data_IF_280554487189
#
_entry.id   IF_280554487189
#
_cell.length_a   1.000
_cell.length_b   1.000
_cell.length_c   1.000
_cell.angle_alpha   90.00
_cell.angle_beta   90.00
_cell.angle_gamma   90.00
#
_symmetry.space_group_name_H-M   'P 1'
#
loop_
_entity.id
_entity.type
_entity.pdbx_description
1 polymer ?
#
# COMPACT_ATOMS: atom_id res chain seq x y z
N UNK A 1 37.76 -11.31 -16.44
CA UNK A 1 36.36 -10.70 -16.29
C UNK A 1 36.09 -11.60 -15.27
N UNK A 2 36.22 -12.85 -14.83
CA UNK A 2 35.25 -13.12 -13.57
C UNK A 2 35.85 -12.63 -12.52
N UNK A 3 37.03 -12.19 -12.34
CA UNK A 3 37.64 -11.72 -10.95
C UNK A 3 37.25 -10.36 -10.70
N UNK A 4 36.75 -9.05 -12.04
CA UNK A 4 36.52 -8.51 -11.18
C UNK A 4 35.17 -7.64 -10.80
N UNK A 5 34.46 -9.31 -11.43
CA UNK A 5 32.80 -8.95 -10.59
C UNK A 5 33.14 -9.34 -9.27
N UNK A 6 33.72 -10.46 -8.97
CA UNK A 6 33.69 -10.93 -7.17
C UNK A 6 33.90 -9.64 -6.41
N UNK A 7 34.78 -8.47 -7.11
CA UNK A 7 35.75 -7.44 -6.16
C UNK A 7 34.64 -6.78 -6.03
N UNK A 8 33.79 -6.09 -6.95
CA UNK A 8 32.65 -4.98 -6.72
C UNK A 8 31.57 -5.35 -6.14
N UNK A 9 31.27 -6.68 -6.24
CA UNK A 9 30.09 -7.57 -5.42
C UNK A 9 30.66 -7.12 -3.97
N UNK A 10 32.10 -7.13 -3.42
CA UNK A 10 31.92 -7.00 -2.15
C UNK A 10 32.25 -5.55 -1.60
N UNK A 11 32.60 -4.45 -2.36
CA UNK A 11 32.88 -2.93 -2.27
C UNK A 11 31.64 -2.55 -2.14
N UNK A 12 30.48 -3.43 -2.47
CA UNK A 12 29.00 -2.67 -2.88
C UNK A 12 28.40 -3.25 -1.07
N UNK A 13 28.95 -4.39 -0.63
CA UNK A 13 28.54 -4.82 0.47
C UNK A 13 28.93 -3.96 1.87
N UNK A 14 30.08 -3.04 1.73
CA UNK A 14 31.06 -2.74 2.69
C UNK A 14 30.65 -1.18 2.96
N UNK A 15 30.30 -0.56 1.73
CA UNK A 15 29.99 0.97 1.93
C UNK A 15 28.72 1.49 1.98
N UNK A 16 28.96 2.31 3.38
CA UNK A 16 28.64 2.77 4.27
C UNK A 16 27.32 3.86 3.62
N UNK A 17 26.12 4.03 3.96
CA UNK A 17 25.36 4.73 2.80
C UNK A 17 25.49 6.52 3.10
N UNK A 18 26.41 7.13 3.88
CA UNK A 18 26.88 7.82 3.89
C UNK A 18 28.13 8.44 2.48
N UNK A 19 28.78 7.63 2.14
CA UNK A 19 29.61 7.38 1.09
C UNK A 19 29.33 7.44 -0.43
N UNK A 20 27.66 7.29 -0.15
CA UNK A 20 26.45 6.31 -1.52
C UNK A 20 26.25 8.26 -1.51
N UNK A 21 25.87 9.04 -0.76
CA UNK A 21 25.19 10.19 -0.54
C UNK A 21 26.70 11.09 -0.95
N UNK A 22 27.76 10.91 -0.83
CA UNK A 22 28.77 11.87 -1.13
C UNK A 22 28.67 11.61 -2.60
N UNK A 23 28.87 10.18 -2.85
CA UNK A 23 28.99 9.77 -4.23
C UNK A 23 28.02 10.74 -5.02
N UNK A 24 26.72 10.50 -4.82
CA UNK A 24 25.42 11.38 -5.85
C UNK A 24 25.94 12.63 -5.87
N UNK A 25 26.36 13.01 -4.95
CA UNK A 25 26.39 14.78 -5.08
C UNK A 25 27.89 15.25 -6.23
N UNK A 26 28.08 14.49 -6.97
CA UNK A 26 29.57 14.48 -7.44
C UNK A 26 29.56 14.23 -8.90
N UNK A 27 28.51 13.46 -9.65
CA UNK A 27 28.79 12.17 -11.02
C UNK A 27 27.65 13.52 -11.61
N UNK A 28 28.12 13.24 -12.79
CA UNK A 28 27.77 13.83 -14.15
C UNK A 28 26.17 13.45 -14.63
N UNK A 29 25.45 13.87 -14.98
CA UNK A 29 23.99 13.59 -15.82
C UNK A 29 24.06 12.06 -16.40
N UNK A 30 25.40 11.68 -17.06
CA UNK A 30 24.87 10.42 -17.76
C UNK A 30 25.58 9.22 -16.55
N UNK A 31 26.02 9.29 -15.94
CA UNK A 31 26.33 8.76 -15.15
C UNK A 31 25.43 8.44 -13.74
N UNK A 32 24.92 9.12 -13.64
CA UNK A 32 23.37 9.30 -12.68
C UNK A 32 22.46 8.12 -13.67
N UNK A 33 22.38 8.00 -14.84
CA UNK A 33 21.20 7.08 -15.31
C UNK A 33 21.98 6.04 -15.76
N UNK A 34 23.09 5.70 -16.08
CA UNK A 34 23.61 4.36 -15.83
C UNK A 34 23.37 4.33 -13.94
N UNK A 35 23.65 4.89 -13.41
CA UNK A 35 23.72 4.53 -12.01
C UNK A 35 22.16 3.80 -11.62
N UNK A 36 21.11 4.61 -11.72
CA UNK A 36 19.60 4.64 -11.40
C UNK A 36 18.95 3.63 -12.51
N UNK A 37 19.66 3.05 -13.64
CA UNK A 37 19.51 1.79 -14.44
C UNK A 37 20.43 0.38 -13.48
N UNK A 38 21.09 0.63 -12.54
CA UNK A 38 21.69 -0.75 -12.33
C UNK A 38 21.08 -0.72 -10.71
N UNK A 39 20.38 0.23 -10.43
CA UNK A 39 19.76 0.53 -9.06
C UNK A 39 18.53 -0.64 -9.19
N UNK A 40 17.77 -0.62 -9.99
CA UNK A 40 16.30 -1.32 -9.84
C UNK A 40 16.99 -2.57 -10.66
N UNK A 41 18.22 -3.23 -11.37
CA UNK A 41 18.84 -4.26 -11.49
C UNK A 41 18.74 -5.21 -10.65
N UNK A 42 19.83 -4.46 -9.34
CA UNK A 42 20.23 -5.02 -8.45
C UNK A 42 19.06 -5.28 -7.56
N UNK A 43 17.56 -4.59 -7.59
CA UNK A 43 16.61 -5.06 -6.54
C UNK A 43 15.64 -5.87 -7.15
N UNK A 44 15.72 -5.79 -8.29
CA UNK A 44 15.09 -6.97 -8.96
C UNK A 44 14.26 -8.20 -8.85
N UNK A 45 15.46 -8.96 -8.58
CA UNK A 45 14.96 -10.19 -7.75
C UNK A 45 14.27 -10.14 -6.26
N UNK A 46 14.94 -8.76 -5.45
CA UNK A 46 14.48 -9.01 -3.92
C UNK A 46 13.27 -7.69 -4.10
N UNK A 47 12.87 -7.12 -5.23
CA UNK A 47 11.06 -6.94 -5.14
C UNK A 47 10.45 -8.11 -5.73
N UNK A 48 10.84 -8.72 -6.64
CA UNK A 48 10.06 -10.42 -7.03
C UNK A 48 9.44 -11.11 -5.79
N UNK A 49 10.39 -11.14 -5.30
CA UNK A 49 10.78 -12.53 -4.13
C UNK A 49 9.86 -11.71 -3.19
N UNK A 50 9.95 -10.52 -2.47
CA UNK A 50 8.80 -9.84 -1.42
C UNK A 50 7.62 -9.72 -2.34
N UNK A 51 7.21 -9.30 -3.31
CA UNK A 51 6.25 -9.43 -4.19
C UNK A 51 5.22 -10.48 -4.26
N UNK A 52 5.78 -11.53 -4.25
CA UNK A 52 5.39 -12.85 -4.44
C UNK A 52 5.15 -13.11 -2.85
N UNK A 53 6.02 -12.83 -1.78
CA UNK A 53 5.99 -13.16 -0.10
C UNK A 53 4.55 -12.54 0.06
N UNK A 54 4.73 -10.94 -0.30
CA UNK A 54 3.29 -10.45 0.38
C UNK A 54 2.01 -10.94 -0.40
N UNK A 55 1.85 -11.29 -1.77
CA UNK A 55 1.13 -12.02 -2.13
C UNK A 55 1.01 -13.88 -2.27
N UNK A 56 1.82 -13.91 -1.16
CA UNK A 56 0.78 -15.09 -0.91
C UNK A 56 -0.22 -16.11 -0.11
N UNK A 57 -0.91 -17.26 -1.01
CA UNK A 57 -1.87 -17.26 -0.68
C UNK A 57 -2.35 -17.32 0.30
N UNK A 58 -3.91 -17.30 1.05
CA UNK A 58 -4.27 -17.65 2.40
C UNK A 58 -3.59 -16.61 3.19
N UNK A 59 -3.31 -15.35 2.91
CA UNK A 59 -2.41 -14.23 3.78
C UNK A 59 -2.86 -13.12 3.11
N UNK A 60 -3.33 -11.60 3.81
CA UNK A 60 -3.55 -10.95 3.45
C UNK A 60 -2.29 -9.73 4.51
N UNK A 61 -2.65 -8.40 3.88
CA UNK A 61 -1.72 -7.34 4.63
C UNK A 61 -2.82 -6.21 5.67
N UNK A 62 -1.98 -6.71 7.08
CA UNK A 62 -2.58 -5.67 8.17
C UNK A 62 -2.09 -3.75 7.45
N UNK A 63 -3.10 -3.11 7.72
CA UNK A 63 -3.01 -1.94 7.46
C UNK A 63 -3.27 -1.11 8.61
N UNK A 64 -2.20 -0.92 9.04
CA UNK A 64 -2.20 0.50 10.49
C UNK A 64 -1.28 1.62 10.25
N UNK A 65 -1.48 2.11 9.13
CA UNK A 65 -0.58 2.99 9.03
C UNK A 65 -1.55 4.33 9.46
N UNK A 66 -2.34 4.68 9.54
CA UNK A 66 -3.20 5.58 10.14
C UNK A 66 -2.32 6.79 10.70
N UNK A 67 -2.41 8.23 9.95
CA UNK A 67 -2.02 9.23 10.36
C UNK A 67 -2.81 9.59 11.87
N UNK A 68 -1.58 9.77 12.84
CA UNK A 68 -2.12 10.28 14.08
C UNK A 68 -3.23 11.67 14.27
N UNK A 69 -3.64 12.24 13.22
CA UNK A 69 -5.20 12.22 13.50
C UNK A 69 -6.05 11.55 12.65
N UNK A 70 -6.20 10.37 12.44
CA UNK A 70 -7.13 9.50 12.03
C UNK A 70 -7.08 8.28 12.94
N UNK A 71 -5.94 7.82 13.57
CA UNK A 71 -5.56 7.03 14.87
C UNK A 71 -6.46 7.81 16.26
N UNK A 72 -5.87 9.19 16.18
CA UNK A 72 -6.59 9.97 17.45
C UNK A 72 -8.61 9.67 17.60
N UNK A 73 -8.90 9.84 15.98
CA UNK A 73 -10.53 9.33 15.88
C UNK A 73 -10.75 8.29 16.51
N UNK A 74 -10.58 7.43 16.06
CA UNK A 74 -10.47 6.15 16.39
C UNK A 74 -10.40 5.65 18.26
N UNK A 75 -9.43 6.14 18.73
CA UNK A 75 -9.32 6.25 19.94
C UNK A 75 -10.38 7.19 21.06
N UNK A 76 -10.48 7.97 20.07
CA UNK A 76 -11.74 8.75 20.95
C UNK A 76 -13.07 8.14 21.04
N UNK A 77 -13.07 7.21 19.49
CA UNK A 77 -14.66 5.92 19.67
C UNK A 77 -14.71 5.56 21.19
N UNK A 78 -13.63 5.01 21.61
CA UNK A 78 -13.45 4.16 22.27
C UNK A 78 -13.01 4.75 24.30
N UNK A 79 -12.87 6.28 24.27
CA UNK A 79 -12.65 7.10 25.32
C UNK A 79 -11.13 7.03 25.33
N UNK A 80 -9.99 6.91 24.41
CA UNK A 80 -8.91 6.82 24.86
C UNK A 80 -7.86 8.03 24.64
N UNK A 81 -7.33 8.48 25.06
CA UNK A 81 -6.56 9.50 24.70
C UNK A 81 -5.29 9.31 23.56
N UNK A 82 -5.61 10.55 22.61
CA UNK A 82 -4.63 10.33 21.55
C UNK A 82 -2.87 10.81 22.08
N UNK A 83 -2.53 9.93 22.92
CA UNK A 83 -0.97 9.90 22.86
C UNK A 83 -0.12 9.14 22.52
N UNK A 84 0.89 9.48 22.44
CA UNK A 84 1.91 8.70 21.67
C UNK A 84 2.34 6.95 22.67
N UNK A 85 1.97 7.27 23.67
CA UNK A 85 2.57 5.92 24.46
C UNK A 85 0.73 4.97 24.06
N UNK A 86 -0.19 5.72 23.69
CA UNK A 86 -1.75 4.95 23.55
C UNK A 86 -1.29 4.37 22.34
N UNK A 87 -0.72 5.08 21.67
CA UNK A 87 -0.59 4.35 20.14
C UNK A 87 0.19 3.46 20.02
N UNK A 88 1.42 3.45 20.91
CA UNK A 88 2.55 2.39 20.89
C UNK A 88 1.87 1.52 21.52
N UNK A 89 1.32 1.49 22.54
CA UNK A 89 0.21 0.21 23.14
C UNK A 89 -0.30 -0.57 22.18
N UNK A 90 -0.97 0.56 22.04
CA UNK A 90 -2.24 -0.09 20.74
C UNK A 90 -1.43 -0.63 19.36
N UNK A 91 -0.46 0.07 18.88
CA UNK A 91 0.05 -1.15 17.74
C UNK A 91 0.92 -2.22 18.22
N UNK A 92 1.44 -1.93 19.38
CA UNK A 92 2.49 -3.12 19.83
C UNK A 92 1.42 -4.13 20.49
N UNK A 93 0.25 -3.86 20.58
CA UNK A 93 -0.42 -5.50 21.04
C UNK A 93 -1.35 -5.50 19.53
N UNK A 94 -1.64 -5.14 18.52
CA UNK A 94 -1.52 -5.78 16.73
C UNK A 94 -0.56 -6.36 16.39
N UNK A 95 0.99 -5.95 16.81
CA UNK A 95 2.14 -6.90 16.38
C UNK A 95 2.45 -7.97 16.95
N UNK A 96 2.34 -7.95 18.30
CA UNK A 96 2.39 -9.07 19.81
C UNK A 96 1.31 -10.31 19.17
N UNK A 97 -0.08 -10.05 18.88
CA UNK A 97 -1.20 -11.17 18.54
C UNK A 97 -0.70 -12.43 18.24
N UNK A 98 -0.41 -13.34 18.94
CA UNK A 98 0.14 -14.57 19.21
C UNK A 98 -0.36 -15.36 17.45
N UNK A 99 0.32 -16.22 16.64
CA UNK A 99 0.10 -16.50 15.45
C UNK A 99 -0.42 -15.46 14.10
N UNK A 100 -0.23 -14.23 14.46
CA UNK A 100 -0.61 -13.44 13.52
C UNK A 100 0.00 -13.90 11.86
N UNK A 101 1.49 -14.21 11.99
CA UNK A 101 2.07 -14.91 10.82
C UNK A 101 1.82 -15.37 9.90
N UNK A 102 0.49 -16.54 10.45
CA UNK A 102 -0.16 -17.55 9.55
C UNK A 102 -1.13 -17.16 9.04
N UNK A 103 -1.37 -15.45 9.22
CA UNK A 103 -2.95 -14.52 8.26
C UNK A 103 -2.01 -14.05 7.69
N UNK A 104 -0.78 -13.21 8.21
CA UNK A 104 -0.57 -11.98 7.54
C UNK A 104 1.22 -12.08 7.26
N UNK A 105 0.91 -11.77 5.55
CA UNK A 105 2.26 -11.47 5.20
C UNK A 105 3.28 -10.46 5.43
N UNK A 106 2.03 -9.10 5.63
CA UNK A 106 2.81 -7.70 5.78
C UNK A 106 2.17 -6.91 6.52
N UNK A 107 2.60 -6.09 7.01
CA UNK A 107 1.95 -4.72 8.04
C UNK A 107 2.60 -3.52 7.65
N UNK A 108 1.23 -2.53 7.37
CA UNK A 108 1.54 -1.27 6.60
C UNK A 108 1.34 -0.02 7.74
N UNK A 109 3.25 0.12 8.27
CA UNK A 109 2.85 0.89 9.09
C UNK A 109 3.19 2.91 9.09
N UNK A 110 2.62 3.45 10.21
CA UNK A 110 2.58 4.82 9.93
C UNK A 110 4.29 4.91 10.25
N UNK A 111 4.79 6.78 10.09
CA UNK A 111 6.55 6.35 9.79
C UNK A 111 6.61 6.37 11.29
N UNK A 112 5.89 7.30 12.81
CA UNK A 112 6.53 7.14 14.14
C UNK A 112 6.63 5.82 14.15
N UNK A 113 5.65 4.52 13.92
CA UNK A 113 5.85 3.21 14.61
C UNK A 113 6.83 2.37 13.63
N UNK A 114 7.39 2.99 12.81
CA UNK A 114 8.38 2.17 11.95
C UNK A 114 9.93 2.50 12.98
N UNK A 115 9.85 3.72 13.63
CA UNK A 115 10.99 3.79 14.22
C UNK A 115 10.93 3.65 16.09
N UNK A 116 9.51 3.27 16.57
CA UNK A 116 9.57 3.20 17.56
C UNK A 116 9.57 1.89 18.17
N UNK A 117 10.12 1.34 19.31
CA UNK A 117 10.02 0.16 20.07
C UNK A 117 9.15 -0.22 20.59
N UNK A 118 8.91 -1.21 21.03
CA UNK A 118 7.54 -2.07 21.85
C UNK A 118 8.02 -1.65 23.40
N UNK A 119 7.13 -1.78 24.50
CA UNK A 119 7.23 -1.72 25.83
C UNK A 119 8.08 -2.31 26.31
N UNK A 120 8.15 -3.34 26.17
CA UNK A 120 9.95 -4.31 25.83
C UNK A 120 11.01 -4.38 25.91
N UNK A 121 11.46 -3.15 24.83
CA UNK A 121 12.61 -2.44 24.10
C UNK A 121 12.84 -3.06 22.74
N UNK A 122 11.83 -4.01 22.12
CA UNK A 122 12.47 -4.48 21.04
C UNK A 122 11.76 -3.46 19.93
N UNK A 123 12.58 -3.66 18.90
CA UNK A 123 11.78 -2.45 17.91
C UNK A 123 10.18 -2.79 17.43
N UNK A 124 9.52 -2.45 17.12
CA UNK A 124 8.33 -3.02 16.74
C UNK A 124 7.97 -3.46 15.10
N UNK A 125 9.65 -3.22 14.21
CA UNK A 125 9.81 -4.01 12.99
C UNK A 125 10.22 -5.76 13.63
N UNK A 126 11.00 -5.39 14.82
CA UNK A 126 11.63 -6.61 15.07
C UNK A 126 10.64 -7.45 15.36
N UNK A 127 9.34 -7.27 16.23
CA UNK A 127 8.01 -7.99 16.48
C UNK A 127 7.48 -8.57 15.33
N UNK A 128 7.47 -8.16 14.22
CA UNK A 128 6.13 -8.01 12.85
C UNK A 128 7.50 -9.22 12.25
N UNK A 129 8.89 -9.12 12.53
CA UNK A 129 10.35 -10.05 11.58
C UNK A 129 9.78 -11.47 12.52
N UNK A 130 9.97 -11.54 13.40
CA UNK A 130 10.02 -12.56 14.75
C UNK A 130 9.09 -13.80 13.59
N UNK A 131 7.65 -12.79 13.66
CA UNK A 131 6.28 -13.62 13.05
C UNK A 131 6.76 -13.81 11.87
N UNK A 132 7.47 -13.64 10.73
CA UNK A 132 7.67 -13.88 9.51
C UNK A 132 6.70 -12.62 8.87
N UNK A 133 6.43 -11.77 9.68
CA UNK A 133 5.31 -10.60 8.56
C UNK A 133 6.54 -9.67 8.15
N UNK A 134 6.02 -9.00 6.85
CA UNK A 134 7.34 -8.43 6.00
C UNK A 134 6.90 -6.98 6.64
N UNK A 135 7.91 -5.68 7.65
CA UNK A 135 7.61 -4.63 7.62
C UNK A 135 7.04 -3.49 6.09
N UNK A 136 6.19 -2.80 6.18
CA UNK A 136 5.80 -1.80 5.11
C UNK A 136 5.99 -0.57 5.50
N UNK A 137 5.43 0.55 5.15
CA UNK A 137 5.85 2.40 5.48
C UNK A 137 4.69 2.91 4.47
N UNK A 138 3.69 3.65 5.03
CA UNK A 138 2.71 4.58 4.55
C UNK A 138 3.99 5.60 4.03
N UNK A 139 4.37 6.05 2.90
CA UNK A 139 5.06 6.94 2.15
C UNK A 139 4.52 8.49 1.46
N UNK A 140 3.08 8.43 1.51
CA UNK A 140 2.73 9.42 1.04
C UNK A 140 2.25 10.61 2.23
N UNK A 141 2.24 11.87 2.08
CA UNK A 141 2.55 13.00 2.93
C UNK A 141 0.88 13.66 2.46
N UNK A 142 0.21 12.69 2.77
CA UNK A 142 -1.70 13.25 2.44
C UNK A 142 -2.25 13.65 1.21
N UNK A 143 -3.68 14.07 1.31
CA UNK A 143 -4.38 14.77 0.08
C UNK A 143 -3.82 16.21 0.48
N UNK A 144 -4.13 16.56 -0.77
CA UNK A 144 -4.05 18.19 -1.12
C UNK A 144 -5.14 18.40 -2.27
N UNK A 145 -5.86 19.55 -1.72
CA UNK A 145 -6.93 20.05 -3.40
C UNK A 145 -6.29 20.10 -4.64
N UNK A 146 -6.52 19.33 -5.70
CA UNK A 146 -6.15 19.85 -6.85
C UNK A 146 -6.40 20.73 -7.89
N UNK A 147 -5.26 21.66 -7.78
CA UNK A 147 -5.45 22.63 -9.10
C UNK A 147 -5.64 22.34 -9.65
N UNK A 148 -6.87 23.31 -10.34
CA UNK A 148 -7.53 23.36 -11.82
C UNK A 148 -8.80 22.10 -12.23
N UNK A 149 -9.19 21.04 -10.49
CA UNK A 149 -9.70 19.74 -10.31
C UNK A 149 -11.00 20.52 -10.00
N UNK A 150 -12.07 19.53 -9.68
CA UNK A 150 -13.49 20.10 -9.21
C UNK A 150 -13.01 19.88 -7.67
N UNK A 151 -14.06 20.86 -7.18
CA UNK A 151 -13.79 21.17 -5.90
C UNK A 151 -13.25 20.28 -4.92
N UNK A 152 -14.05 18.93 -4.88
CA UNK A 152 -13.72 17.94 -4.06
C UNK A 152 -12.46 16.70 -4.81
N UNK A 153 -11.75 17.14 -5.51
CA UNK A 153 -11.03 16.76 -6.21
C UNK A 153 -9.70 16.75 -5.36
N UNK A 154 -8.55 15.61 -5.08
CA UNK A 154 -7.25 15.65 -4.40
C UNK A 154 -6.22 14.86 -5.70
N UNK A 155 -5.23 15.58 -4.78
CA UNK A 155 -4.49 14.82 -5.18
C UNK A 155 -3.22 14.02 -4.03
N UNK A 156 -1.88 13.25 -4.06
CA UNK A 156 -1.33 12.80 -3.16
C UNK A 156 -0.08 13.57 -2.62
N UNK A 157 0.61 14.28 -1.98
CA UNK A 157 1.75 14.94 -1.85
C UNK A 157 3.05 14.10 -1.15
N UNK A 158 3.84 14.29 -1.45
CA UNK A 158 5.01 13.72 -1.11
C UNK A 158 6.06 12.69 -1.60
N UNK A 159 6.12 12.80 -3.11
CA UNK A 159 7.16 12.90 -4.39
C UNK A 159 8.53 13.31 -4.16
N UNK A 160 8.15 14.51 -3.39
CA UNK A 160 9.81 15.08 -3.09
C UNK A 160 10.36 14.75 -2.23
N UNK A 161 11.56 14.22 -2.64
CA UNK A 161 12.64 13.56 -0.96
C UNK A 161 12.25 12.27 -1.26
N UNK A 162 11.29 11.18 -2.12
CA UNK A 162 11.14 10.30 -1.86
C UNK A 162 11.79 9.44 -2.14
N UNK A 163 12.67 9.26 -2.75
CA UNK A 163 13.81 8.49 -2.99
C UNK A 163 14.94 8.19 -1.77
N UNK A 164 15.22 9.09 -1.56
CA UNK A 164 16.03 9.44 0.48
C UNK A 164 15.45 8.59 1.26
N UNK A 165 13.88 9.31 1.45
CA UNK A 165 12.70 8.88 2.25
C UNK A 165 12.76 6.95 2.17
N UNK A 166 12.84 6.39 1.31
CA UNK A 166 12.57 5.38 0.74
C UNK A 166 13.76 4.08 1.48
N UNK A 167 15.17 4.88 0.86
CA UNK A 167 16.35 3.94 1.43
C UNK A 167 16.26 4.02 2.54
N UNK A 168 15.95 4.93 3.94
CA UNK A 168 16.14 5.07 5.19
C UNK A 168 15.26 4.16 6.14
N UNK A 169 13.82 4.20 5.17
CA UNK A 169 12.88 3.28 5.27
C UNK A 169 13.35 2.00 5.20
N UNK A 170 14.47 1.86 4.18
CA UNK A 170 14.47 0.21 3.66
C UNK A 170 15.74 -0.19 4.58
N UNK A 171 16.56 0.50 5.48
CA UNK A 171 17.83 0.36 5.90
C UNK A 171 17.00 0.03 7.08
N UNK A 172 15.77 0.36 8.17
CA UNK A 172 15.32 0.68 9.07
C UNK A 172 14.53 -0.55 9.04
N UNK A 173 14.38 -1.49 7.79
CA UNK A 173 13.63 -3.40 7.68
C UNK A 173 12.59 -2.78 7.21
N UNK A 174 11.50 -2.09 6.81
CA UNK A 174 11.12 -1.84 5.60
C UNK A 174 11.23 -2.52 4.51
N UNK A 175 10.03 -3.36 3.57
CA UNK A 175 10.20 -4.03 2.62
C UNK A 175 9.42 -3.46 1.42
N UNK A 176 8.08 -3.04 1.50
CA UNK A 176 7.29 -2.79 0.89
C UNK A 176 7.07 -1.35 1.66
N UNK A 177 6.43 -0.47 0.33
CA UNK A 177 5.78 0.74 0.59
C UNK A 177 4.11 0.63 0.30
N UNK A 178 3.28 2.01 0.63
CA UNK A 178 2.09 2.02 0.82
C UNK A 178 2.38 3.13 0.24
N UNK A 179 1.02 3.85 -1.06
CA UNK A 179 0.38 5.34 -1.69
C UNK A 179 -0.62 5.38 -2.15
N UNK A 180 -1.33 6.21 -1.08
CA UNK A 180 -2.73 6.04 -1.40
C UNK A 180 -3.22 7.21 -2.37
N UNK A 181 -4.14 7.31 -3.40
CA UNK A 181 -5.04 7.90 -4.49
C UNK A 181 -6.34 7.93 -3.67
N UNK A 182 -7.34 9.56 -4.58
CA UNK A 182 -8.17 8.81 -4.04
C UNK A 182 -9.39 9.80 -5.10
N UNK A 183 -10.20 9.49 -4.96
CA UNK A 183 -10.93 9.21 -6.51
C UNK A 183 -12.56 9.43 -5.74
N UNK A 184 -13.01 10.51 -6.12
CA UNK A 184 -14.42 10.51 -5.68
C UNK A 184 -15.54 10.25 -6.98
N UNK A 185 -16.72 9.73 -7.31
CA UNK A 185 -17.46 8.95 -8.17
C UNK A 185 -18.58 10.49 -7.41
N UNK A 186 -18.67 11.47 -8.36
CA UNK A 186 -19.99 12.38 -8.42
C UNK A 186 -20.59 12.35 -10.05
N UNK A 187 -21.19 13.60 -9.83
CA UNK A 187 -22.26 14.05 -11.29
C UNK A 187 -21.26 13.74 -12.36
N UNK A 188 -20.27 15.32 -12.19
CA UNK A 188 -19.35 15.58 -13.20
C UNK A 188 -17.54 15.09 -13.27
N UNK A 189 -17.53 14.17 -11.99
CA UNK A 189 -16.09 13.45 -11.70
C UNK A 189 -16.28 11.87 -11.34
N UNK A 190 -15.00 11.54 -11.51
CA UNK A 190 -13.71 12.11 -11.61
C UNK A 190 -13.78 12.85 -12.69
N UNK A 191 -12.79 13.76 -13.08
CA UNK A 191 -12.42 14.46 -14.12
C UNK A 191 -10.78 13.55 -14.67
N UNK A 192 -10.94 13.89 -16.02
CA UNK A 192 -9.78 13.01 -16.60
C UNK A 192 -8.49 14.01 -15.83
N UNK A 193 -8.54 14.66 -15.44
CA UNK A 193 -7.34 15.68 -14.71
C UNK A 193 -6.96 14.86 -13.15
N UNK A 194 -8.13 14.61 -12.69
CA UNK A 194 -7.61 14.09 -11.58
C UNK A 194 -7.51 12.72 -11.83
N UNK A 195 -7.80 11.77 -13.13
CA UNK A 195 -7.52 10.81 -13.35
C UNK A 195 -6.31 10.63 -13.36
N UNK A 196 -5.31 11.01 -14.40
CA UNK A 196 -4.41 11.60 -14.88
C UNK A 196 -3.06 12.00 -13.76
N UNK A 197 -3.45 12.81 -12.82
CA UNK A 197 -2.55 13.40 -12.15
C UNK A 197 -2.55 11.98 -10.90
N UNK A 198 -3.18 11.33 -10.65
CA UNK A 198 -3.34 10.36 -9.92
C UNK A 198 -2.64 9.18 -9.96
N UNK A 199 -2.95 8.91 -11.59
CA UNK A 199 -2.16 7.64 -11.81
C UNK A 199 -0.66 7.86 -12.08
N UNK A 200 -0.44 9.14 -12.53
CA UNK A 200 0.80 9.70 -12.89
C UNK A 200 1.73 9.59 -11.40
N UNK A 201 0.73 10.20 -10.22
CA UNK A 201 1.33 9.84 -9.22
C UNK A 201 1.56 8.85 -8.09
N UNK A 202 0.82 7.65 -8.58
CA UNK A 202 0.91 6.42 -8.42
C UNK A 202 2.37 5.75 -9.01
N UNK A 203 2.16 5.71 -10.26
CA UNK A 203 3.18 5.43 -10.90
C UNK A 203 4.69 6.11 -10.83
N UNK A 204 5.08 7.29 -10.48
CA UNK A 204 6.47 7.70 -10.13
C UNK A 204 6.64 7.68 -8.83
N UNK A 205 5.68 7.69 -7.79
CA UNK A 205 5.95 6.81 -6.31
C UNK A 205 6.61 5.43 -6.51
N UNK A 206 5.88 4.72 -7.31
CA UNK A 206 6.33 3.14 -7.37
C UNK A 206 7.32 2.93 -7.90
N UNK A 207 7.45 3.54 -9.19
CA UNK A 207 9.02 3.83 -9.44
C UNK A 207 9.85 4.02 -8.97
N UNK A 208 10.23 5.39 -7.67
CA UNK A 208 10.76 6.12 -6.66
C UNK A 208 11.37 5.03 -5.73
N UNK A 209 10.34 4.32 -5.25
CA UNK A 209 10.62 3.50 -3.92
C UNK A 209 11.27 1.69 -4.45
N UNK A 210 11.03 1.67 -5.58
CA UNK A 210 11.90 0.28 -6.39
C UNK A 210 13.05 0.78 -6.31
N UNK A 211 13.83 1.63 -6.87
CA UNK A 211 14.98 2.15 -7.04
C UNK A 211 15.32 2.31 -5.13
N UNK A 212 14.74 1.96 -4.54
CA UNK A 212 15.39 1.54 -2.99
C UNK A 212 14.83 0.56 -2.22
N UNK A 213 14.86 -0.48 -3.31
CA UNK A 213 13.98 -1.83 -3.38
C UNK A 213 12.87 -2.30 -2.23
N UNK A 214 12.05 -1.58 -2.07
CA UNK A 214 10.75 -1.08 -1.79
C UNK A 214 9.34 -1.63 -2.85
N UNK A 215 8.77 -2.76 -2.38
CA UNK A 215 7.71 -2.88 -3.35
C UNK A 215 6.71 -2.14 -2.95
N UNK A 216 6.34 -1.82 -4.09
CA UNK A 216 5.34 -0.64 -4.10
C UNK A 216 4.06 -1.03 -4.07
N UNK A 217 2.53 -0.76 -2.99
CA UNK A 217 1.77 -0.80 -3.20
C UNK A 217 0.67 0.11 -3.71
N UNK A 218 0.23 0.16 -5.08
CA UNK A 218 -0.38 0.97 -5.46
C UNK A 218 -1.92 1.23 -5.44
N UNK A 219 -2.29 1.95 -4.60
CA UNK A 219 -3.72 2.29 -4.10
C UNK A 219 -4.95 3.34 -4.44
N UNK A 220 -5.03 2.67 -5.81
CA UNK A 220 -6.13 3.70 -6.42
C UNK A 220 -7.56 3.63 -5.81
N UNK A 221 -7.94 4.36 -5.03
CA UNK A 221 -8.96 4.12 -3.82
C UNK A 221 -9.91 5.37 -4.54
N UNK A 222 -10.99 4.25 -5.20
CA UNK A 222 -12.52 4.83 -5.43
C UNK A 222 -13.16 4.67 -4.01
N UNK A 223 -13.88 6.01 -3.75
CA UNK A 223 -14.54 6.25 -2.36
C UNK A 223 -16.01 5.89 -3.03
N UNK A 224 -16.79 4.53 -2.17
CA UNK A 224 -18.02 4.57 -1.89
C UNK A 224 -19.28 5.78 -1.72
N UNK A 225 -18.57 7.08 -1.26
CA UNK A 225 -19.27 8.20 -0.82
C UNK A 225 -20.38 8.04 -2.02
N UNK A 226 -21.95 8.59 -1.75
CA UNK A 226 -22.88 9.13 -2.96
C UNK A 226 -23.79 7.90 -3.25
N UNK A 227 -24.73 8.04 -4.06
CA UNK A 227 -25.70 7.44 -4.94
C UNK A 227 -25.81 6.71 -6.16
N UNK A 228 -24.14 6.52 -6.15
CA UNK A 228 -23.98 5.92 -7.98
C UNK A 228 -24.53 4.56 -7.52
N UNK A 229 -24.98 3.30 -8.89
CA UNK A 229 -25.28 1.90 -9.33
C UNK A 229 -23.81 1.52 -9.22
N UNK A 230 -23.38 0.29 -9.07
CA UNK A 230 -22.68 -0.20 -8.96
C UNK A 230 -21.35 -0.75 -10.67
N UNK A 231 -22.78 -0.46 -12.03
CA UNK A 231 -22.19 -0.36 -13.04
C UNK A 231 -21.26 0.97 -13.82
N UNK A 232 -21.78 2.00 -12.76
CA UNK A 232 -20.95 3.62 -12.87
C UNK A 232 -20.04 3.28 -12.19
N UNK A 233 -19.42 3.01 -11.08
CA UNK A 233 -18.66 2.42 -10.29
C UNK A 233 -17.63 1.37 -11.10
N UNK A 234 -18.25 0.32 -11.69
CA UNK A 234 -17.58 -0.46 -12.71
C UNK A 234 -16.59 0.00 -14.21
N UNK A 235 -17.32 1.33 -14.64
CA UNK A 235 -17.06 2.26 -15.85
C UNK A 235 -15.89 2.59 -14.71
N UNK A 236 -16.13 3.52 -13.98
CA UNK A 236 -14.66 4.18 -13.66
C UNK A 236 -13.71 3.75 -13.10
N UNK A 237 -14.06 2.65 -12.27
CA UNK A 237 -12.39 1.69 -12.07
C UNK A 237 -11.79 1.20 -12.77
N UNK A 238 -12.67 0.48 -13.73
CA UNK A 238 -11.78 0.15 -14.83
C UNK A 238 -10.78 1.31 -15.93
N UNK A 239 -11.41 2.75 -16.17
CA UNK A 239 -10.70 3.87 -16.31
C UNK A 239 -9.68 4.33 -15.76
N UNK A 240 -9.95 4.23 -14.37
CA UNK A 240 -8.98 4.74 -13.23
C UNK A 240 -7.81 3.40 -13.42
N UNK A 241 -7.94 2.34 -13.12
CA UNK A 241 -6.67 1.31 -13.08
C UNK A 241 -6.00 1.27 -14.20
N UNK A 242 -7.06 1.13 -15.91
CA UNK A 242 -6.44 1.64 -16.60
C UNK A 242 -5.37 2.82 -16.85
N UNK A 243 -5.49 4.08 -16.84
CA UNK A 243 -4.58 4.87 -16.56
C UNK A 243 -3.27 4.70 -15.70
N UNK A 244 -3.69 3.97 -14.60
CA UNK A 244 -2.89 3.80 -13.66
C UNK A 244 -1.62 2.61 -14.53
N UNK A 245 -2.19 1.77 -14.68
CA UNK A 245 -0.87 0.83 -15.53
C UNK A 245 -0.37 1.76 -16.55
N UNK A 246 -0.71 2.28 -17.53
CA UNK A 246 -0.91 2.62 -18.49
C UNK A 246 0.71 4.22 -18.00
N UNK A 247 0.60 4.97 -17.18
CA UNK A 247 1.22 5.72 -16.27
C UNK A 247 2.83 4.68 -15.85
N UNK A 248 2.04 3.89 -14.90
CA UNK A 248 3.38 2.71 -14.96
C UNK A 248 4.19 1.96 -15.95
N UNK A 249 4.00 1.96 -17.19
CA UNK A 249 4.85 1.41 -18.24
C UNK A 249 5.34 2.52 -18.59
N UNK A 250 4.84 3.64 -18.51
CA UNK A 250 5.47 5.08 -18.83
C UNK A 250 6.17 5.35 -18.06
N UNK A 251 6.53 5.04 -16.61
CA UNK A 251 7.48 4.86 -15.76
C UNK A 251 8.58 4.60 -15.28
N UNK A 252 8.19 3.13 -16.41
CA UNK A 252 9.12 1.93 -16.28
C UNK A 252 9.23 1.13 -15.07
N UNK A 253 8.05 0.71 -14.15
CA UNK A 253 7.75 0.52 -13.25
C UNK A 253 7.93 -1.28 -13.39
N UNK A 254 8.51 -1.80 -12.83
CA UNK A 254 8.31 -3.57 -12.93
C UNK A 254 7.16 -4.10 -11.68
N UNK A 255 6.79 -4.78 -12.80
CA UNK A 255 5.13 -4.99 -12.11
C UNK A 255 5.13 -6.28 -11.39
N UNK A 256 5.94 -7.01 -12.16
CA UNK A 256 5.88 -7.85 -10.84
C UNK A 256 6.76 -7.98 -9.28
N UNK A 257 7.05 -6.64 -9.27
CA UNK A 257 7.53 -6.36 -8.13
C UNK A 257 6.56 -5.44 -7.58
N UNK A 258 5.51 -5.34 -8.03
CA UNK A 258 4.65 -4.38 -7.18
C UNK A 258 3.29 -5.29 -6.46
N UNK A 259 2.43 -4.70 -5.94
CA UNK A 259 0.97 -5.14 -5.58
C UNK A 259 0.08 -3.77 -6.01
N UNK A 260 -1.43 -4.19 -6.36
CA UNK A 260 -2.36 -3.55 -6.54
C UNK A 260 -3.43 -3.38 -5.04
N UNK A 261 -3.74 -2.58 -4.51
CA UNK A 261 -4.64 -2.42 -3.38
C UNK A 261 -5.93 -1.37 -4.29
N UNK A 262 -7.11 -1.87 -4.59
CA UNK A 262 -8.00 -1.20 -5.27
C UNK A 262 -8.88 -1.67 -4.06
N UNK A 263 -10.45 -0.35 -4.18
CA UNK A 263 -11.67 -0.56 -4.00
C UNK A 263 -12.40 -1.60 -4.44
N UNK A 264 -13.05 -2.63 -4.13
CA UNK A 264 -14.13 -3.45 -4.40
C UNK A 264 -15.34 -2.74 -5.48
N UNK A 265 -15.80 -3.46 -6.50
CA UNK A 265 -16.75 -2.93 -7.19
C UNK A 265 -17.71 -2.95 -6.62
N UNK A 266 -18.39 -1.91 -5.74
CA UNK A 266 -19.78 -1.37 -5.22
C UNK A 266 -20.64 -0.15 -5.60
N UNK A 267 -21.77 -0.70 -5.17
CA UNK A 267 -22.63 0.56 -5.56
C UNK A 267 -22.05 1.86 -4.24
N UNK A 268 -22.58 3.06 -4.27
CA UNK A 268 -22.40 4.28 -3.48
C UNK A 268 -23.10 3.60 -2.75
N UNK A 269 -22.81 4.40 -1.33
CA UNK A 269 -23.44 4.05 -0.01
C UNK A 269 -24.83 4.41 0.19
N UNK A 270 -25.42 5.71 -0.13
CA UNK A 270 -26.23 5.85 -0.32
C UNK A 270 -27.20 5.42 -1.38
N UNK A 271 -26.67 4.53 -2.25
CA UNK A 271 -27.06 4.14 -3.32
C UNK A 271 -28.77 3.48 -3.24
N UNK A 272 -29.95 3.65 -3.26
CA UNK A 272 -31.37 2.76 -3.25
C UNK A 272 -31.13 1.62 -3.22
N UNK A 273 -30.63 1.04 -4.81
CA UNK A 273 -30.70 -0.23 -5.19
C UNK A 273 -29.35 -1.13 -4.89
N UNK A 274 -29.18 -1.68 -3.51
CA UNK A 274 -27.59 -1.97 -3.50
C UNK A 274 -27.97 -3.85 -3.93
N UNK A 275 -26.76 -4.30 -4.35
CA UNK A 275 -26.71 -5.41 -5.23
C UNK A 275 -26.00 -6.67 -3.81
N UNK A 276 -26.65 -7.34 -4.45
CA UNK A 276 -26.34 -9.13 -4.03
C UNK A 276 -24.67 -8.91 -3.76
N UNK A 277 -23.80 -9.24 -2.96
CA UNK A 277 -22.61 -9.81 -2.73
C UNK A 277 -21.68 -10.48 -3.80
N UNK A 278 -22.62 -11.79 -4.73
CA UNK A 278 -22.00 -12.48 -5.56
C UNK A 278 -22.00 -11.48 -6.94
N UNK A 279 -23.17 -10.88 -7.01
CA UNK A 279 -22.66 -9.56 -7.94
C UNK A 279 -21.57 -8.48 -7.72
N UNK A 280 -21.58 -7.65 -6.60
CA UNK A 280 -20.21 -7.58 -6.38
C UNK A 280 -19.06 -8.54 -6.83
N UNK A 281 -18.56 -10.00 -6.04
CA UNK A 281 -17.89 -10.32 -6.57
C UNK A 281 -17.72 -10.63 -8.17
N UNK A 282 -18.63 -10.93 -8.78
CA UNK A 282 -18.25 -10.80 -10.30
C UNK A 282 -17.64 -9.65 -10.71
N UNK A 283 -18.97 -8.65 -10.57
CA UNK A 283 -18.24 -7.06 -11.40
C UNK A 283 -16.97 -6.59 -10.78
N UNK A 284 -16.31 -7.02 -9.52
CA UNK A 284 -15.12 -6.82 -9.16
C UNK A 284 -13.84 -7.53 -9.83
N UNK A 285 -13.94 -9.02 -10.37
CA UNK A 285 -13.45 -9.89 -11.01
C UNK A 285 -13.42 -9.30 -12.26
N UNK A 286 -14.37 -9.82 -12.69
CA UNK A 286 -14.23 -8.71 -14.25
C UNK A 286 -13.86 -7.38 -14.20
N UNK A 287 -14.11 -6.29 -13.90
CA UNK A 287 -13.16 -5.25 -13.86
C UNK A 287 -11.59 -5.33 -13.74
N UNK A 288 -11.27 -5.98 -13.04
CA UNK A 288 -9.79 -6.30 -12.75
C UNK A 288 -8.99 -7.22 -13.73
N UNK A 289 -10.01 -8.22 -14.45
CA UNK A 289 -9.42 -9.12 -15.74
C UNK A 289 -9.51 -8.34 -16.91
N UNK A 290 -10.19 -7.28 -16.76
CA UNK A 290 -10.50 -6.32 -18.01
C UNK A 290 -9.08 -4.92 -17.93
N UNK A 291 -8.68 -4.71 -16.85
CA UNK A 291 -7.47 -3.51 -17.10
C UNK A 291 -6.20 -4.00 -15.84
N UNK A 292 -5.90 -5.14 -15.05
CA UNK A 292 -4.52 -5.23 -14.39
C UNK A 292 -4.20 -6.74 -15.40
N UNK A 293 -2.87 -6.05 -15.45
CA UNK A 293 -1.72 -6.97 -15.77
C UNK A 293 -1.82 -8.44 -15.20
N UNK A 294 -1.12 -9.87 -15.71
CA UNK A 294 -1.26 -10.87 -15.32
C UNK A 294 0.03 -10.99 -14.64
N UNK A 295 0.94 -9.92 -14.82
CA UNK A 295 2.59 -10.02 -13.93
C UNK A 295 2.62 -9.39 -12.86
N UNK A 296 1.37 -8.61 -12.49
CA UNK A 296 1.15 -8.39 -11.16
C UNK A 296 0.86 -9.53 -10.13
N UNK A 297 1.69 -9.33 -8.96
CA UNK A 297 2.22 -10.86 -8.21
C UNK A 297 0.56 -11.26 -7.63
N UNK A 298 -0.02 -9.80 -6.86
CA UNK A 298 -1.32 -9.85 -6.15
C UNK A 298 -1.98 -8.72 -6.21
N UNK A 299 -3.30 -9.07 -5.65
CA UNK A 299 -4.19 -7.82 -5.59
C UNK A 299 -5.02 -8.29 -3.95
N UNK A 300 -4.74 -6.91 -2.92
CA UNK A 300 -5.44 -6.76 -2.11
C UNK A 300 -5.78 -5.52 -1.45
N UNK A 301 -7.46 -5.98 -1.89
CA UNK A 301 -8.68 -4.84 -1.68
C UNK A 301 -8.35 -4.31 -0.11
N UNK A 302 -8.39 -2.91 -0.31
CA UNK A 302 -9.07 -1.95 1.00
C UNK A 302 -9.81 -2.48 1.29
N UNK A 303 -10.84 -2.55 2.35
CA UNK A 303 -12.02 -2.06 3.01
C UNK A 303 -13.03 -1.09 3.15
N UNK A 304 -12.37 0.21 2.70
CA UNK A 304 -13.16 1.45 2.18
C UNK A 304 -14.25 1.67 3.31
N UNK A 305 -15.14 1.44 3.51
CA UNK A 305 -16.43 1.93 4.46
C UNK A 305 -16.94 0.76 4.53
N UNK A 306 -16.73 -0.42 4.26
CA UNK A 306 -17.60 -1.85 4.44
C UNK A 306 -17.67 -2.57 5.47
N UNK A 307 -18.12 -2.58 6.27
CA UNK A 307 -17.94 -3.33 7.85
C UNK A 307 -16.67 -4.63 7.13
N UNK A 308 -16.67 -5.32 8.96
CA UNK A 308 -15.60 -6.19 8.87
C UNK A 308 -16.16 -7.25 7.89
N UNK A 309 -17.56 -7.85 8.16
CA UNK A 309 -18.49 -9.23 7.34
C UNK A 309 -18.53 -8.84 5.77
N UNK A 310 -18.73 -7.42 5.53
CA UNK A 310 -19.42 -7.38 4.05
C UNK A 310 -17.61 -7.52 3.26
N UNK A 311 -16.66 -6.35 4.11
CA UNK A 311 -15.34 -7.00 3.41
C UNK A 311 -15.14 -8.77 3.41
N UNK A 312 -15.54 -9.52 4.21
CA UNK A 312 -14.64 -10.80 4.51
C UNK A 312 -15.95 -11.66 3.52
N UNK A 313 -16.95 -11.40 3.31
CA UNK A 313 -17.99 -11.98 2.42
C UNK A 313 -17.69 -12.07 0.94
N UNK A 314 -17.35 -10.99 0.62
CA UNK A 314 -17.34 -10.08 -0.85
C UNK A 314 -15.27 -10.91 -1.45
N UNK A 315 -14.52 -10.47 -0.55
CA UNK A 315 -13.19 -11.50 -0.85
C UNK A 315 -13.43 -12.92 -1.10
N UNK A 316 -14.23 -13.84 -0.61
CA UNK A 316 -14.61 -15.34 -0.75
C UNK A 316 -15.15 -15.69 -1.34
N UNK A 317 -16.24 -14.71 -1.99
CA UNK A 317 -16.62 -14.87 -3.35
C UNK A 317 -16.01 -14.70 -4.28
N UNK A 318 -15.05 -13.47 -4.28
CA UNK A 318 -13.99 -13.57 -5.15
C UNK A 318 -13.14 -15.04 -5.25
N UNK A 319 -13.02 -15.50 -4.44
CA UNK A 319 -11.94 -16.22 -4.49
C UNK A 319 -12.34 -17.88 -4.81
N UNK A 320 -13.99 -17.79 -4.82
CA UNK A 320 -14.72 -18.90 -5.17
C UNK A 320 -15.12 -18.89 -6.73
N UNK A 321 -14.66 -17.53 -7.12
CA UNK A 321 -14.87 -17.36 -8.44
C UNK A 321 -13.66 -18.37 -9.55
N UNK A 322 -12.39 -17.92 -8.70
CA UNK A 322 -11.16 -18.90 -9.16
C UNK A 322 -10.30 -18.31 -9.98
N UNK A 323 -10.92 -17.33 -11.33
CA UNK A 323 -10.43 -17.23 -12.49
C UNK A 323 -9.14 -16.16 -12.64
N UNK A 324 -9.03 -15.70 -11.02
CA UNK A 324 -8.34 -14.90 -11.63
C UNK A 324 -6.41 -15.09 -11.75
N UNK A 325 -5.81 -14.56 -12.48
CA UNK A 325 -4.29 -14.70 -12.56
C UNK A 325 -3.08 -14.63 -11.40
N UNK A 326 -3.76 -13.32 -10.72
CA UNK A 326 -3.51 -13.10 -9.49
C UNK A 326 -3.68 -13.60 -8.04
N UNK A 327 -3.12 -13.63 -7.33
CA UNK A 327 -3.64 -13.97 -5.77
C UNK A 327 -4.48 -12.80 -5.45
N UNK A 328 -5.85 -13.21 -5.16
CA UNK A 328 -6.77 -12.11 -4.25
C UNK A 328 -7.08 -12.55 -3.01
N UNK A 329 -6.53 -11.38 -2.46
CA UNK A 329 -6.72 -11.30 -1.11
C UNK A 329 -6.62 -10.19 -0.12
N UNK A 330 -6.60 -9.57 0.96
CA UNK A 330 -6.69 -8.28 1.23
C UNK A 330 -5.68 -7.45 1.99
N UNK A 331 -5.91 -5.94 2.26
CA UNK A 331 -5.48 -5.06 2.91
C UNK A 331 -5.84 -4.14 3.52
N UNK A 332 -6.46 -4.59 4.63
CA UNK A 332 -7.68 -4.37 5.84
C UNK A 332 -6.98 -3.17 7.07
N UNK A 333 -7.88 -2.33 7.02
CA UNK A 333 -7.20 -1.19 8.02
C UNK A 333 -8.44 -1.45 8.90
N UNK A 334 -9.78 -0.66 9.04
CA UNK A 334 -10.73 -1.09 9.43
C UNK A 334 -11.62 -2.66 9.96
N UNK A 335 -11.79 -3.17 9.08
CA UNK A 335 -11.95 -4.12 8.86
C UNK A 335 -11.23 -5.43 9.94
N UNK A 336 -10.49 -4.76 10.31
CA UNK A 336 -9.18 -5.73 10.90
C UNK A 336 -9.12 -5.61 12.47
N UNK A 337 -9.47 -4.15 12.82
CA UNK A 337 -9.29 -3.41 13.58
C UNK A 337 -10.41 -3.30 15.04
N UNK A 338 -11.36 -2.92 14.27
CA UNK A 338 -12.57 -2.34 14.53
C UNK A 338 -12.83 -2.97 15.63
N UNK A 339 -12.88 -4.69 15.79
CA UNK A 339 -13.52 -5.35 17.20
C UNK A 339 -12.35 -5.54 17.91
N UNK A 340 -10.93 -5.12 17.34
CA UNK A 340 -9.66 -5.25 18.24
C UNK A 340 -10.15 -4.32 19.37
N UNK A 341 -9.73 -3.12 18.67
CA UNK A 341 -9.99 -1.87 18.95
C UNK A 341 -11.10 -1.91 20.13
N UNK A 342 -12.51 -2.11 19.91
CA UNK A 342 -13.37 -2.07 20.73
C UNK A 342 -13.85 -2.66 22.14
N UNK A 343 -12.29 -4.07 21.77
CA UNK A 343 -11.84 -4.95 23.08
C UNK A 343 -11.04 -4.73 24.10
N UNK A 344 -9.89 -4.26 23.17
CA UNK A 344 -8.84 -3.25 24.23
C UNK A 344 -9.31 -2.47 24.79
N UNK A 345 -9.76 -1.53 24.70
CA UNK A 345 -10.34 -0.29 25.59
C UNK A 345 -9.12 0.80 26.14
N UNK A 346 -8.14 0.63 25.76
CA UNK A 346 -7.22 0.78 26.40
C UNK A 346 -6.25 0.11 27.58
N UNK A 347 -6.41 -1.16 27.82
CA UNK A 347 -6.41 -1.71 28.71
C UNK A 347 -5.35 -2.19 28.28
N UNK A 348 -4.11 -2.79 29.31
CA UNK A 348 -2.79 -3.17 28.87
C UNK A 348 -2.49 -4.82 29.66
N UNK A 349 -3.40 -4.96 30.30
CA UNK A 349 -3.90 -6.27 31.26
C UNK A 349 -4.33 -7.48 30.01
N UNK A 350 -3.22 -8.53 30.21
CA UNK A 350 -3.73 -9.57 29.38
C UNK A 350 -4.80 -10.23 29.68
#
# INVERSE_FOLDING_TARGET
MMKMNHLKCHLMREVNTSLFYLYFKTINNEENIKFIQMTLTYYRDTLKRNAKKLARRGKGILAVDESTGTVGKRLAGINVENTEVNRQAYRGMLFTTPDLGRYISGAILFEETLYQDHVDGESMVSKLKQQGILPGIKVDKGLKPLPGGLPHETYCSGLDGLVERASDYYERGARFAKWRAVLQIAEDGPSDLAIQENAWGLARYARSVQESGLVPIVEPEILMDGDHHIDKTQRIQRKVIQEVYKACEQNGVLLEGTLLKPSMTVCGADCPDQVDYKVVAQKTIQTLLSCVPPQVPGINFLSGGLSEEAASVYLNEMNLIGEAPWNVSFSYGRALQHSCLKGWLGSNEE
#
